data_IF_222367856315
#
_entry.id   IF_222367856315
#
_cell.length_a   1.000
_cell.length_b   1.000
_cell.length_c   1.000
_cell.angle_alpha   90.00
_cell.angle_beta   90.00
_cell.angle_gamma   90.00
#
_symmetry.space_group_name_H-M   'P 1'
#
loop_
_entity.id
_entity.type
_entity.pdbx_description
1 polymer ?
#
# COMPACT_ATOMS: atom_id res chain seq x y z
N UNK A 1 -9.30 -19.16 -8.95
CA UNK A 1 -9.51 -18.17 -8.89
C UNK A 1 -10.21 -17.63 -7.47
N UNK A 2 -9.85 -17.03 -6.54
CA UNK A 2 -10.91 -16.88 -5.64
C UNK A 2 -11.64 -15.68 -6.33
N UNK A 3 -12.30 -15.07 -5.47
CA UNK A 3 -13.26 -13.85 -5.77
C UNK A 3 -13.54 -12.62 -4.11
N UNK A 4 -13.92 -11.71 -3.99
CA UNK A 4 -14.03 -11.24 -3.12
C UNK A 4 -15.77 -10.85 -3.07
N UNK A 5 -15.68 -10.05 -1.93
CA UNK A 5 -17.42 -10.48 -1.78
C UNK A 5 -18.42 -9.04 -2.88
N UNK A 6 -17.49 -8.58 -3.67
CA UNK A 6 -17.87 -7.71 -4.46
C UNK A 6 -18.26 -8.59 -5.99
N UNK A 7 -17.44 -9.86 -5.68
CA UNK A 7 -17.75 -10.49 -7.19
C UNK A 7 -15.95 -10.05 -8.03
N UNK A 8 -14.75 -9.34 -7.05
CA UNK A 8 -13.90 -9.10 -8.08
C UNK A 8 -13.01 -10.80 -8.12
N UNK A 9 -11.92 -10.56 -9.15
CA UNK A 9 -11.55 -12.16 -9.21
C UNK A 9 -10.16 -11.60 -8.71
N UNK A 10 -9.69 -12.35 -7.37
CA UNK A 10 -8.66 -12.45 -6.93
C UNK A 10 -7.33 -13.76 -7.64
N UNK A 11 -6.13 -13.25 -8.07
CA UNK A 11 -5.79 -14.16 -8.88
C UNK A 11 -4.83 -14.74 -7.73
N UNK A 12 -5.11 -16.18 -7.53
CA UNK A 12 -4.47 -17.15 -6.41
C UNK A 12 -3.43 -17.09 -6.35
N UNK A 13 -2.26 -17.44 -4.97
CA UNK A 13 -0.74 -17.26 -5.11
C UNK A 13 -0.17 -19.21 -5.94
N UNK A 14 -1.53 -19.54 -6.86
CA UNK A 14 -0.52 -20.40 -7.49
C UNK A 14 0.51 -20.13 -8.74
N UNK A 15 1.98 -20.71 -8.48
CA UNK A 15 3.05 -20.34 -8.92
C UNK A 15 2.53 -20.68 -10.79
N UNK A 16 2.72 -19.47 -11.37
CA UNK A 16 1.64 -19.30 -12.45
C UNK A 16 3.18 -19.92 -13.63
N UNK A 17 2.97 -21.14 -14.30
CA UNK A 17 3.82 -21.64 -15.32
C UNK A 17 3.66 -20.13 -16.16
N UNK A 18 4.87 -19.51 -16.80
CA UNK A 18 5.67 -18.72 -18.06
C UNK A 18 4.53 -18.68 -19.24
N UNK A 19 3.69 -18.20 -19.31
CA UNK A 19 2.78 -18.03 -20.72
C UNK A 19 3.24 -17.03 -21.13
N UNK A 20 3.92 -17.31 -22.18
CA UNK A 20 4.66 -16.36 -23.19
C UNK A 20 4.08 -15.20 -23.14
N UNK A 21 4.11 -14.15 -22.81
CA UNK A 21 2.86 -12.78 -22.40
C UNK A 21 3.53 -12.00 -23.44
N UNK A 22 2.71 -11.20 -24.50
CA UNK A 22 3.35 -10.40 -25.32
C UNK A 22 2.57 -9.02 -24.78
N UNK A 23 2.16 -8.47 -23.41
CA UNK A 23 1.80 -7.59 -22.85
C UNK A 23 2.85 -6.71 -21.95
N UNK A 24 3.78 -5.60 -22.80
CA UNK A 24 4.94 -5.46 -21.96
C UNK A 24 4.66 -4.66 -20.57
N UNK A 25 5.43 -4.92 -19.68
CA UNK A 25 6.03 -4.48 -18.66
C UNK A 25 6.29 -3.09 -18.74
N UNK A 26 5.39 -1.80 -18.45
CA UNK A 26 6.00 -0.96 -18.53
C UNK A 26 7.47 -0.24 -18.34
N UNK A 27 7.81 -0.90 -17.07
CA UNK A 27 9.21 -0.57 -16.68
C UNK A 27 10.03 -1.65 -15.90
N UNK A 28 11.40 -1.68 -15.65
CA UNK A 28 12.04 -2.65 -14.56
C UNK A 28 11.67 -2.40 -13.24
N UNK A 29 11.22 -3.34 -12.27
CA UNK A 29 11.31 -3.30 -10.96
C UNK A 29 12.62 -2.12 -10.55
N UNK A 30 13.73 -2.25 -11.20
CA UNK A 30 14.88 -0.89 -10.74
C UNK A 30 14.46 0.32 -11.34
N UNK A 31 13.57 0.25 -12.26
CA UNK A 31 13.51 1.77 -12.84
C UNK A 31 11.91 2.28 -12.46
N UNK A 32 10.83 1.11 -12.04
CA UNK A 32 9.81 2.02 -11.21
C UNK A 32 10.36 2.68 -9.85
N UNK A 33 10.97 1.52 -9.39
CA UNK A 33 11.68 2.45 -7.86
C UNK A 33 12.74 3.67 -8.53
N UNK A 34 13.85 3.65 -9.17
CA UNK A 34 13.88 5.27 -9.53
C UNK A 34 13.19 6.28 -9.76
N UNK A 35 11.67 6.11 -10.53
CA UNK A 35 11.51 6.94 -10.60
C UNK A 35 10.35 7.35 -9.52
N UNK A 36 9.88 6.77 -8.57
CA UNK A 36 9.60 6.94 -7.36
C UNK A 36 10.90 8.29 -6.27
N UNK A 37 11.97 7.60 -6.44
CA UNK A 37 12.82 8.50 -5.96
C UNK A 37 13.25 9.55 -6.85
N UNK A 38 13.08 9.50 -7.83
CA UNK A 38 13.50 11.06 -9.00
C UNK A 38 12.35 12.09 -8.43
N UNK A 39 10.84 11.31 -8.54
CA UNK A 39 10.02 12.11 -8.18
C UNK A 39 9.67 12.81 -7.27
N UNK A 40 10.08 11.74 -5.74
CA UNK A 40 10.23 12.11 -4.32
C UNK A 40 11.42 13.77 -4.06
N UNK A 41 12.02 13.10 -4.87
CA UNK A 41 13.14 14.30 -5.15
C UNK A 41 13.17 16.04 -5.98
N UNK A 42 12.68 15.60 -7.09
CA UNK A 42 12.32 16.46 -8.11
C UNK A 42 10.63 16.76 -8.07
N UNK A 43 10.49 17.88 -7.77
CA UNK A 43 8.84 18.52 -7.62
C UNK A 43 9.28 19.53 -8.43
N UNK A 44 8.44 19.39 -9.84
CA UNK A 44 8.42 20.51 -10.78
C UNK A 44 7.54 21.89 -9.31
N UNK A 45 8.01 23.12 -9.71
CA UNK A 45 7.77 24.30 -9.35
C UNK A 45 6.20 24.65 -8.64
N UNK A 46 5.15 23.90 -9.74
CA UNK A 46 4.05 23.84 -10.37
C UNK A 46 3.31 23.32 -9.43
N UNK A 47 3.92 22.18 -9.02
CA UNK A 47 3.16 21.08 -8.23
C UNK A 47 3.63 21.37 -6.90
N UNK A 48 4.56 22.47 -6.66
CA UNK A 48 5.17 22.52 -5.04
C UNK A 48 3.91 22.63 -3.90
N UNK A 49 3.47 23.15 -4.25
CA UNK A 49 1.88 24.01 -3.57
C UNK A 49 1.25 22.72 -3.41
N UNK A 50 0.27 22.08 -4.18
CA UNK A 50 -0.09 21.08 -4.20
C UNK A 50 0.32 19.53 -3.67
N UNK A 51 1.75 19.66 -3.39
CA UNK A 51 2.01 18.44 -3.04
C UNK A 51 2.30 18.56 -1.48
N UNK A 52 2.65 20.17 -1.38
CA UNK A 52 2.84 20.41 0.36
C UNK A 52 1.28 20.53 1.05
N UNK A 53 0.28 20.28 0.26
CA UNK A 53 -0.71 20.34 0.36
C UNK A 53 -1.42 18.94 1.07
N UNK A 54 -0.19 17.92 0.16
CA UNK A 54 -0.95 16.59 0.17
C UNK A 54 0.02 16.12 1.38
N UNK A 55 1.32 16.46 1.29
CA UNK A 55 1.94 15.62 2.90
C UNK A 55 1.42 16.87 4.10
N UNK A 56 0.65 17.53 4.19
CA UNK A 56 -0.10 18.41 5.41
C UNK A 56 -1.19 17.42 5.67
N UNK A 57 -1.74 17.07 4.68
CA UNK A 57 -2.79 16.08 4.81
C UNK A 57 -2.48 14.73 5.46
N UNK A 58 -1.38 14.12 4.83
CA UNK A 58 -0.97 13.02 5.16
C UNK A 58 -0.24 12.72 5.92
N UNK A 59 0.51 13.75 6.82
CA UNK A 59 0.77 13.74 8.04
C UNK A 59 -0.59 13.85 8.87
N UNK A 60 -1.33 14.25 8.76
CA UNK A 60 -2.31 14.40 9.72
C UNK A 60 -3.35 13.05 9.95
N UNK A 61 -3.41 12.27 8.71
CA UNK A 61 -3.74 10.93 8.28
C UNK A 61 -2.76 9.96 9.29
N UNK A 62 -1.81 9.98 9.29
CA UNK A 62 -0.36 9.17 9.60
C UNK A 62 -0.47 9.16 11.24
N UNK A 63 -0.34 10.37 11.86
CA UNK A 63 -0.32 11.01 13.95
C UNK A 63 -1.60 11.55 14.33
N UNK A 64 -2.16 11.09 14.74
CA UNK A 64 -3.09 11.44 15.45
C UNK A 64 -2.66 12.78 16.21
N UNK A 65 -3.14 14.67 15.52
CA UNK A 65 -2.99 15.51 16.20
C UNK A 65 -3.47 15.72 17.95
N UNK A 66 -4.96 14.97 17.93
CA UNK A 66 -5.95 15.14 19.16
C UNK A 66 -5.88 14.12 19.36
N UNK A 67 -5.88 13.58 21.08
CA UNK A 67 -5.22 12.61 21.79
C UNK A 67 -6.88 12.26 22.29
N UNK A 68 -8.07 13.11 21.74
CA UNK A 68 -9.33 12.34 21.47
C UNK A 68 -9.90 11.86 20.66
N UNK A 69 -9.12 12.33 19.05
CA UNK A 69 -9.57 11.58 18.07
C UNK A 69 -9.33 9.80 18.50
N UNK A 70 -10.17 8.92 18.09
CA UNK A 70 -10.72 7.80 18.32
C UNK A 70 -9.72 6.87 17.59
N UNK A 71 -9.09 7.57 16.15
CA UNK A 71 -7.72 7.35 15.28
C UNK A 71 -8.25 6.42 14.68
N UNK A 72 -9.22 6.05 14.55
CA UNK A 72 -9.90 4.74 13.74
C UNK A 72 -9.79 5.29 12.08
N UNK A 73 -9.31 4.61 11.36
CA UNK A 73 -8.82 4.92 9.95
C UNK A 73 -10.69 4.46 9.09
N UNK A 74 -11.29 5.14 8.22
CA UNK A 74 -12.31 4.75 7.59
C UNK A 74 -11.78 4.78 6.26
N UNK A 75 -12.87 4.21 5.26
CA UNK A 75 -12.68 4.16 3.93
C UNK A 75 -12.12 5.63 3.22
N UNK A 76 -13.06 6.87 4.07
CA UNK A 76 -12.57 8.02 3.50
C UNK A 76 -11.27 8.60 3.82
N UNK A 77 -10.47 7.93 4.97
CA UNK A 77 -9.03 8.07 5.42
C UNK A 77 -8.58 7.60 4.56
N UNK A 78 -8.78 5.74 4.29
CA UNK A 78 -7.74 5.57 3.30
C UNK A 78 -7.82 5.83 2.04
N UNK A 79 -8.92 5.97 1.35
CA UNK A 79 -9.03 6.94 0.36
C UNK A 79 -8.18 8.25 -0.02
N UNK A 80 -8.11 8.96 1.53
CA UNK A 80 -7.24 10.03 1.19
C UNK A 80 -5.35 9.79 1.61
N UNK A 81 -5.45 8.95 2.16
CA UNK A 81 -4.26 7.98 1.85
C UNK A 81 -3.78 7.93 1.00
N UNK A 82 -4.45 7.11 0.29
CA UNK A 82 -4.33 6.39 -1.48
C UNK A 82 -3.73 7.84 -2.64
N UNK A 83 -5.14 8.81 -2.16
CA UNK A 83 -4.68 10.19 -3.07
C UNK A 83 -3.53 10.72 -2.51
N UNK A 84 -3.06 11.19 -1.29
CA UNK A 84 -1.98 11.83 -1.10
C UNK A 84 -0.57 10.70 -0.92
N UNK A 85 -0.30 9.65 -1.32
CA UNK A 85 0.74 8.84 -1.75
C UNK A 85 0.67 8.95 -2.81
N UNK A 86 0.05 8.51 -4.21
CA UNK A 86 0.20 8.40 -5.07
C UNK A 86 0.46 9.80 -5.60
N UNK A 87 -0.09 11.21 -5.08
CA UNK A 87 1.05 12.43 -5.78
C UNK A 87 1.99 12.53 -4.91
N UNK A 88 2.61 12.31 -3.51
CA UNK A 88 3.79 12.31 -2.80
C UNK A 88 5.00 11.58 -3.74
N UNK A 89 4.41 10.27 -4.01
CA UNK A 89 5.38 9.39 -4.21
C UNK A 89 5.33 8.41 -5.52
N UNK A 90 3.58 8.46 -6.17
CA UNK A 90 3.56 7.54 -6.92
C UNK A 90 3.09 8.32 -8.24
N UNK A 91 3.37 10.14 -8.54
CA UNK A 91 3.24 10.62 -9.33
C UNK A 91 1.95 10.16 -10.17
N UNK A 92 1.02 10.23 -9.81
CA UNK A 92 -0.49 9.91 -10.60
C UNK A 92 -0.64 8.52 -11.01
N UNK A 93 0.16 7.66 -10.56
CA UNK A 93 0.31 6.19 -11.66
C UNK A 93 -1.19 5.54 -10.66
N UNK A 94 -1.32 5.87 -9.50
CA UNK A 94 -2.47 4.81 -8.95
C UNK A 94 -3.59 5.37 -9.33
N UNK A 95 -4.02 6.29 -9.63
CA UNK A 95 -5.05 7.10 -10.08
C UNK A 95 -5.96 6.76 -10.75
N UNK A 96 -7.09 5.87 -10.06
CA UNK A 96 -8.50 5.21 -11.26
C UNK A 96 -8.08 3.96 -10.99
N UNK A 97 -6.73 3.44 -10.82
CA UNK A 97 -6.46 1.77 -11.12
C UNK A 97 -6.06 0.89 -9.39
N UNK A 98 -6.36 1.45 -8.56
CA UNK A 98 -6.44 1.22 -7.26
C UNK A 98 -7.80 0.81 -6.48
N UNK A 99 -8.52 -0.15 -7.00
CA UNK A 99 -9.44 -0.59 -5.33
C UNK A 99 -9.06 -1.49 -4.20
N UNK A 100 -9.54 -1.27 -2.98
CA UNK A 100 -9.80 -2.01 -2.20
C UNK A 100 -10.89 -2.96 -1.63
N UNK A 101 -11.28 -3.64 -0.60
CA UNK A 101 -12.27 -4.70 -0.18
C UNK A 101 -11.73 -4.96 1.31
N UNK A 102 -12.85 -4.89 2.04
CA UNK A 102 -12.32 -5.80 3.43
C UNK A 102 -13.00 -7.22 3.25
N UNK A 103 -12.02 -8.04 3.38
CA UNK A 103 -12.20 -9.36 3.48
C UNK A 103 -12.18 -10.02 5.35
N UNK A 104 -13.32 -10.88 5.14
CA UNK A 104 -13.51 -11.80 6.31
C UNK A 104 -13.98 -13.31 6.08
N UNK A 105 -13.09 -13.58 5.43
CA UNK A 105 -12.80 -15.41 4.88
C UNK A 105 -11.63 -15.81 5.95
N UNK A 106 -11.99 -17.44 5.69
CA UNK A 106 -11.04 -17.84 6.90
C UNK A 106 -9.25 -17.56 6.99
N UNK A 107 -9.13 -17.37 5.88
CA UNK A 107 -7.66 -16.78 5.19
C UNK A 107 -7.07 -15.78 5.80
N UNK A 108 -8.17 -14.45 5.67
CA UNK A 108 -8.04 -13.67 6.55
C UNK A 108 -8.10 -13.31 7.57
N UNK A 109 -8.62 -14.13 8.63
CA UNK A 109 -8.26 -14.66 10.05
C UNK A 109 -7.42 -14.67 10.76
N UNK A 110 -6.79 -15.27 10.04
CA UNK A 110 -5.67 -16.16 10.57
C UNK A 110 -4.23 -15.86 9.88
N UNK A 111 -4.33 -15.93 8.63
CA UNK A 111 -3.09 -15.96 7.67
C UNK A 111 -2.71 -14.86 6.84
N UNK A 112 -3.42 -13.87 6.45
CA UNK A 112 -3.02 -12.58 5.62
C UNK A 112 -4.02 -11.34 6.88
N UNK A 113 -2.95 -10.17 6.51
CA UNK A 113 -3.34 -9.34 7.15
C UNK A 113 -3.95 -8.38 5.49
N UNK A 114 -3.05 -8.42 4.72
CA UNK A 114 -3.46 -7.86 3.49
C UNK A 114 -2.80 -8.43 2.29
N UNK A 115 -3.44 -8.55 0.94
CA UNK A 115 -2.79 -8.66 0.00
C UNK A 115 -3.02 -7.93 -1.21
N UNK A 116 -2.37 -8.05 -2.49
CA UNK A 116 -2.93 -7.17 -3.67
C UNK A 116 -2.86 -8.48 -4.58
N UNK A 117 -4.16 -7.74 -5.16
CA UNK A 117 -4.54 -8.31 -6.80
C UNK A 117 -4.04 -7.85 -7.60
N UNK A 118 -3.86 -8.03 -9.17
CA UNK A 118 -3.83 -7.37 -10.32
C UNK A 118 -4.63 -8.02 -11.74
N UNK A 119 -4.60 -7.54 -12.24
CA UNK A 119 -5.67 -7.60 -13.42
C UNK A 119 -5.25 -7.04 -14.94
N UNK A 120 -5.25 -7.53 -16.08
CA UNK A 120 -5.30 -6.53 -16.93
C UNK A 120 -6.80 -5.29 -17.17
N UNK A 121 -6.70 -3.94 -17.25
CA UNK A 121 -7.79 -3.44 -18.25
C UNK A 121 -8.58 -3.70 -19.06
N UNK A 122 -9.98 -3.50 -18.85
CA UNK A 122 -10.77 -3.80 -19.83
C UNK A 122 -10.78 -3.27 -21.30
N UNK A 123 -10.30 -1.67 -21.06
CA UNK A 123 -9.39 -0.85 -22.25
C UNK A 123 -8.68 -1.15 -22.35
N UNK A 124 -7.60 -2.90 -22.66
CA UNK A 124 -6.33 -2.80 -22.70
C UNK A 124 -5.07 -1.71 -21.96
N UNK A 125 -5.54 -0.98 -21.31
CA UNK A 125 -4.57 0.40 -21.25
C UNK A 125 -3.11 -0.44 -19.79
N UNK A 126 -2.72 -1.24 -19.55
CA UNK A 126 -2.25 -1.78 -18.69
C UNK A 126 -3.00 -2.69 -17.91
N UNK A 127 -2.46 -2.62 -16.69
CA UNK A 127 -3.22 -3.11 -15.41
C UNK A 127 -3.92 -2.27 -13.99
N UNK A 128 -4.68 -2.85 -13.62
CA UNK A 128 -5.60 -2.38 -12.45
C UNK A 128 -5.04 -3.32 -11.02
N UNK A 129 -5.72 -3.37 -9.50
CA UNK A 129 -5.04 -3.68 -8.65
C UNK A 129 -6.40 -3.01 -7.67
N UNK A 130 -6.38 -4.74 -7.24
CA UNK A 130 -7.49 -4.80 -5.90
C UNK A 130 -6.61 -5.11 -5.04
N UNK A 131 -6.98 -4.40 -3.39
CA UNK A 131 -6.28 -4.55 -2.22
C UNK A 131 -7.57 -5.05 -1.75
N UNK A 132 -7.31 -6.37 -0.87
CA UNK A 132 -8.14 -6.91 0.10
C UNK A 132 -7.15 -6.95 1.38
N UNK A 133 -7.96 -6.33 2.11
CA UNK A 133 -7.83 -5.75 3.70
C UNK A 133 -8.83 -7.20 4.58
N UNK A 134 -7.60 -7.53 5.57
CA UNK A 134 -8.62 -8.10 6.56
C UNK A 134 -8.66 -7.30 7.65
N UNK A 135 -10.35 -7.91 7.57
CA UNK A 135 -11.20 -7.03 8.42
C UNK A 135 -11.36 -7.48 10.09
N UNK A 136 -10.76 -8.89 10.45
CA UNK A 136 -11.05 -9.39 11.64
C UNK A 136 -9.49 -8.87 12.33
N UNK A 137 -8.62 -8.87 11.25
CA UNK A 137 -7.28 -8.13 11.91
C UNK A 137 -7.02 -6.62 12.23
N UNK A 138 -7.52 -6.31 11.21
CA UNK A 138 -7.10 -4.56 11.13
C UNK A 138 -8.17 -4.02 11.32
N UNK A 139 -9.46 -4.54 11.67
CA UNK A 139 -10.50 -3.79 12.45
C UNK A 139 -10.39 -4.01 13.82
N UNK A 140 -9.22 -4.84 14.78
CA UNK A 140 -9.17 -5.11 15.86
C UNK A 140 -9.00 -4.45 17.07
N UNK A 141 -9.84 -4.54 17.88
CA UNK A 141 -9.98 -2.94 19.07
C UNK A 141 -8.80 -3.38 19.69
N UNK A 142 -7.76 -4.61 19.17
CA UNK A 142 -6.87 -4.80 20.42
C UNK A 142 -5.24 -4.01 19.59
N UNK A 143 -5.49 -3.39 18.75
CA UNK A 143 -4.08 -3.02 17.53
C UNK A 143 -4.83 -1.67 17.79
N UNK A 144 -3.82 -0.67 17.50
CA UNK A 144 -3.48 0.52 17.36
C UNK A 144 -3.32 0.92 15.67
N UNK A 145 -3.98 1.59 15.27
CA UNK A 145 -4.25 2.56 13.48
C UNK A 145 -2.88 2.24 13.12
N UNK A 146 -1.44 2.04 13.60
CA UNK A 146 -0.35 2.18 13.13
C UNK A 146 -0.18 0.80 12.12
N UNK A 147 -1.22 -0.28 12.53
CA UNK A 147 -1.31 -1.39 11.74
C UNK A 147 -1.86 -1.66 10.86
N UNK A 148 -3.12 -0.57 10.60
CA UNK A 148 -3.67 -0.57 9.15
C UNK A 148 -3.22 0.48 8.20
N UNK A 149 -2.43 1.73 8.91
CA UNK A 149 -1.31 2.28 8.00
C UNK A 149 -0.44 1.73 7.46
N UNK A 150 0.40 0.71 8.20
CA UNK A 150 1.47 -0.16 7.55
C UNK A 150 1.04 -1.09 6.49
N UNK A 151 -0.18 -1.54 6.97
CA UNK A 151 -0.68 -2.91 5.87
C UNK A 151 -1.25 -1.96 4.97
N UNK A 152 -1.80 -1.03 4.44
CA UNK A 152 -2.45 -0.36 3.56
C UNK A 152 -1.61 0.29 2.88
N UNK A 153 -0.42 0.88 3.59
CA UNK A 153 1.02 1.74 2.43
C UNK A 153 1.66 0.82 1.79
N UNK A 154 1.71 -0.52 2.31
CA UNK A 154 2.75 -1.96 2.12
C UNK A 154 1.94 -2.28 0.85
N UNK A 155 0.77 -2.25 0.65
CA UNK A 155 -0.35 -2.74 -0.57
C UNK A 155 0.14 -1.71 -1.63
N UNK A 156 -0.23 -0.77 -1.28
CA UNK A 156 0.16 0.58 -2.30
C UNK A 156 1.36 0.27 -2.73
N UNK A 157 2.41 0.37 -2.46
CA UNK A 157 3.72 -0.20 -2.98
C UNK A 157 3.48 -1.52 -4.01
N UNK A 158 2.85 -2.33 -3.48
CA UNK A 158 2.43 -3.53 -4.29
C UNK A 158 1.71 -3.46 -5.56
N UNK A 159 0.60 -2.60 -5.81
CA UNK A 159 -0.04 -1.61 -6.39
C UNK A 159 0.66 -1.00 -7.90
N UNK A 160 1.60 -0.33 -6.82
CA UNK A 160 2.18 0.59 -7.79
C UNK A 160 3.41 -0.50 -8.60
N UNK A 161 3.79 -1.31 -8.18
CA UNK A 161 4.85 -2.51 -8.81
C UNK A 161 4.16 -3.29 -9.46
N UNK A 162 2.84 -3.67 -9.61
CA UNK A 162 1.85 -4.28 -10.56
C UNK A 162 1.52 -3.08 -11.41
N UNK A 163 1.29 -2.15 -11.36
CA UNK A 163 1.09 -1.39 -12.26
C UNK A 163 2.18 -1.01 -13.54
N UNK A 164 3.34 -0.81 -12.38
CA UNK A 164 4.21 0.08 -13.78
C UNK A 164 5.01 -1.81 -14.48
N UNK A 165 5.23 -2.50 -13.56
CA UNK A 165 6.28 -4.06 -13.68
C UNK A 165 5.17 -4.91 -14.51
N UNK A 166 3.94 -4.92 -13.65
CA UNK A 166 3.33 -6.50 -14.12
C UNK A 166 3.84 -7.67 -13.48
N UNK A 167 3.43 -8.65 -14.11
CA UNK A 167 3.97 -9.67 -13.22
C UNK A 167 5.57 -9.98 -12.98
N UNK A 168 6.05 -9.03 -13.55
CA UNK A 168 7.66 -8.75 -13.12
C UNK A 168 7.75 -8.67 -11.71
N UNK A 169 6.82 -8.25 -11.34
CA UNK A 169 6.36 -7.66 -9.97
C UNK A 169 6.12 -8.91 -8.96
N UNK A 170 5.80 -9.62 -9.42
CA UNK A 170 5.59 -11.19 -8.51
C UNK A 170 6.35 -11.72 -7.79
N UNK A 171 7.97 -11.71 -8.76
CA UNK A 171 9.11 -11.87 -8.09
C UNK A 171 9.35 -12.02 -6.44
N UNK A 172 9.75 -12.90 -5.86
CA UNK A 172 10.42 -12.71 -4.49
C UNK A 172 8.74 -12.33 -3.67
N UNK A 173 7.75 -13.31 -4.61
CA UNK A 173 6.84 -12.66 -3.15
C UNK A 173 6.27 -10.68 -3.59
N UNK A 174 6.78 -10.61 -4.34
CA UNK A 174 6.40 -8.52 -4.95
C UNK A 174 7.81 -7.97 -3.73
N UNK A 175 8.23 -8.47 -3.42
CA UNK A 175 9.34 -7.84 -1.92
C UNK A 175 10.38 -7.90 -2.74
N UNK A 176 10.50 -7.20 -4.26
CA UNK A 176 11.62 -7.32 -4.87
C UNK A 176 12.44 -6.18 -4.08
N UNK A 177 13.45 -6.16 -5.05
CA UNK A 177 14.69 -4.81 -4.60
C UNK A 177 14.19 -3.27 -4.67
N UNK A 178 13.32 -3.36 -6.31
CA UNK A 178 12.43 -2.14 -6.11
C UNK A 178 11.76 -1.87 -4.94
N UNK A 179 10.96 -2.69 -4.87
CA UNK A 179 10.24 -3.09 -3.40
C UNK A 179 10.74 -2.28 -2.47
N UNK A 180 11.38 -2.85 -1.62
CA UNK A 180 12.78 -2.44 -0.79
C UNK A 180 13.00 -0.62 -0.70
N UNK A 181 13.48 -0.74 -1.86
CA UNK A 181 14.04 0.68 -2.10
C UNK A 181 12.62 2.06 -1.76
N UNK A 182 11.31 1.89 -2.46
CA UNK A 182 10.18 2.76 -2.29
C UNK A 182 9.67 2.72 -0.45
N UNK A 183 10.07 1.01 -0.44
CA UNK A 183 9.42 1.12 0.95
C UNK A 183 10.30 2.04 2.22
N UNK A 184 11.75 2.00 1.70
CA UNK A 184 12.57 2.88 2.62
C UNK A 184 12.02 4.34 2.48
N UNK A 185 11.97 4.87 1.53
CA UNK A 185 12.01 6.24 0.88
C UNK A 185 10.47 6.95 1.62
N UNK A 186 9.42 5.68 2.03
CA UNK A 186 8.39 6.35 2.79
C UNK A 186 8.20 6.28 4.27
N UNK A 187 9.41 4.83 4.47
CA UNK A 187 9.42 5.11 6.07
C UNK A 187 10.29 6.01 6.30
N UNK A 188 11.36 6.37 5.46
CA UNK A 188 12.38 7.73 5.92
C UNK A 188 11.79 8.86 6.05
N UNK A 189 10.90 9.00 5.37
CA UNK A 189 9.84 10.33 5.45
C UNK A 189 8.80 10.53 6.46
N UNK A 190 8.46 9.05 6.61
CA UNK A 190 7.59 8.98 8.24
C UNK A 190 8.15 9.09 9.06
N UNK A 191 9.58 8.57 9.85
CA UNK A 191 10.56 8.69 10.26
C UNK A 191 11.15 10.28 10.71
N UNK A 192 11.25 10.84 9.18
CA UNK A 192 11.71 12.68 9.59
C UNK A 192 10.74 13.30 10.93
N UNK A 193 10.00 12.93 11.17
CA UNK A 193 8.83 13.67 11.92
C UNK A 193 8.06 12.93 12.95
N UNK A 194 7.87 11.54 12.47
CA UNK A 194 7.52 10.96 13.58
C UNK A 194 7.95 10.06 14.65
N UNK A 195 9.50 9.90 14.09
CA UNK A 195 10.28 9.14 15.08
C UNK A 195 10.30 7.67 14.50
N UNK A 196 11.53 6.79 15.05
CA UNK A 196 11.59 5.44 14.70
C UNK A 196 10.52 4.50 14.51
N UNK A 197 10.26 3.44 14.05
CA UNK A 197 9.54 2.60 14.26
C UNK A 197 8.30 2.80 14.39
N UNK A 198 7.69 3.82 13.57
CA UNK A 198 6.52 4.01 13.30
C UNK A 198 6.01 3.09 12.79
N UNK A 199 5.80 2.63 11.40
CA UNK A 199 5.63 1.70 10.49
C UNK A 199 6.38 0.92 10.44
N UNK A 200 5.84 -0.59 10.17
CA UNK A 200 6.20 -1.57 9.78
C UNK A 200 6.38 -2.21 8.65
N UNK A 201 6.36 -1.34 7.42
CA UNK A 201 6.76 -1.76 5.95
C UNK A 201 7.62 -2.56 5.60
N UNK A 202 8.18 -3.13 5.65
CA UNK A 202 9.92 -3.86 5.30
C UNK A 202 9.56 -5.19 5.66
N UNK A 203 8.63 -5.31 6.73
CA UNK A 203 8.37 -7.18 6.70
C UNK A 203 7.62 -7.98 6.17
N UNK A 204 7.78 -8.94 5.82
CA UNK A 204 6.96 -10.04 5.37
C UNK A 204 5.87 -10.56 6.01
N UNK A 205 6.14 -10.44 7.22
CA UNK A 205 4.70 -10.79 8.31
C UNK A 205 5.16 -9.72 9.07
N UNK A 206 3.80 -9.80 9.54
CA UNK A 206 3.32 -8.19 10.33
C UNK A 206 3.55 -8.99 11.93
N UNK A 207 4.81 -8.27 12.58
CA UNK A 207 4.97 -8.49 13.88
C UNK A 207 3.75 -7.71 14.91
N UNK A 208 2.49 -8.30 15.05
CA UNK A 208 1.45 -7.86 15.49
C UNK A 208 1.59 -7.29 16.64
N UNK A 209 2.94 -7.68 17.67
CA UNK A 209 3.05 -7.43 18.75
C UNK A 209 3.68 -6.03 18.89
N UNK A 210 3.70 -5.46 17.98
CA UNK A 210 4.46 -4.05 17.74
C UNK A 210 3.03 -3.32 17.90
N UNK A 211 2.24 -3.57 17.04
CA UNK A 211 1.11 -2.62 17.16
C UNK A 211 -0.15 -2.70 18.44
N UNK A 212 0.06 -3.88 19.12
CA UNK A 212 -0.62 -4.19 20.39
C UNK A 212 -1.13 -2.31 20.92
N UNK A 213 -2.12 -2.40 21.27
CA UNK A 213 -2.69 -1.13 22.38
C UNK A 213 -1.60 -1.51 23.64
N UNK A 214 -1.07 -0.16 23.92
CA UNK A 214 -0.69 -0.38 25.25
C UNK A 214 -1.47 -0.32 26.32
N UNK A 215 -1.60 -0.89 27.09
CA UNK A 215 -2.78 -1.05 28.41
C UNK A 215 -2.04 0.38 28.98
N UNK A 216 -2.98 0.99 29.72
CA UNK A 216 -2.84 2.33 30.63
C UNK A 216 -2.55 0.90 31.98
N UNK A 217 -0.97 0.94 32.49
CA UNK A 217 -0.95 0.37 33.87
C UNK A 217 -1.81 1.05 34.85
N UNK A 218 -2.60 0.11 35.35
CA UNK A 218 -3.48 0.20 35.86
C UNK A 218 -2.68 0.51 37.32
#
# INVERSE_FOLDING_TARGET
MERTRSGNSIVSDTPYEQVPYNGSSIDTDAAAAKRVEDHFRRVPKELKQKREEHERRLRKLIKLHDPKDPGWLDDKSLLGILTACDTIFFAGDLAGRVEWEWSSLERYREELIGTTAFRRRADGQGFETLIILSEPILRNSRYDRRLLLSAFLHELIHCYLFIRCGFDARIDGGHTKGWHRIAKIINDWVHSWVGVDYLSLCNKEANLEHFHNRQPAH
#
